data_IF_435908539762
#
_entry.id   IF_435908539762
#
_cell.length_a   1.000
_cell.length_b   1.000
_cell.length_c   1.000
_cell.angle_alpha   90.00
_cell.angle_beta   90.00
_cell.angle_gamma   90.00
#
_symmetry.space_group_name_H-M   'P 1'
#
loop_
_entity.id
_entity.type
_entity.pdbx_description
1 polymer ?
#
# COMPACT_ATOMS: atom_id res chain seq x y z
N UNK A 1 29.09 2.80 -48.83
CA UNK A 1 28.95 1.52 -47.68
C UNK A 1 27.80 2.31 -46.60
N UNK A 2 26.93 2.30 -46.94
CA UNK A 2 25.93 3.09 -45.02
C UNK A 2 24.93 1.36 -45.29
N UNK A 3 25.25 0.67 -44.64
CA UNK A 3 23.92 -0.66 -45.03
C UNK A 3 23.10 -0.20 -43.25
N UNK A 4 22.26 -0.05 -43.54
CA UNK A 4 20.96 -0.84 -42.67
C UNK A 4 21.59 -0.71 -40.96
N UNK A 5 21.29 0.31 -40.46
CA UNK A 5 21.27 0.17 -38.63
C UNK A 5 19.92 0.95 -38.52
N UNK A 6 19.19 2.08 -39.04
CA UNK A 6 18.34 2.88 -38.80
C UNK A 6 17.01 2.03 -38.44
N UNK A 7 16.63 0.56 -38.99
CA UNK A 7 15.32 -0.09 -38.63
C UNK A 7 16.09 -1.03 -37.18
N UNK A 8 16.90 -1.52 -36.99
CA UNK A 8 17.64 -2.06 -35.52
C UNK A 8 17.76 -0.87 -34.69
N UNK A 9 18.29 0.25 -34.80
CA UNK A 9 17.97 1.45 -33.92
C UNK A 9 16.46 1.87 -33.49
N UNK A 10 15.77 1.89 -34.48
CA UNK A 10 14.16 1.86 -33.94
C UNK A 10 13.92 0.99 -33.40
N UNK A 11 13.95 -0.41 -33.50
CA UNK A 11 13.66 -1.53 -32.69
C UNK A 11 14.41 -1.57 -31.19
N UNK A 12 15.33 -1.11 -30.83
CA UNK A 12 16.35 -0.46 -29.75
C UNK A 12 15.31 0.64 -29.15
N UNK A 13 15.17 1.37 -29.79
CA UNK A 13 14.33 2.84 -29.10
C UNK A 13 12.68 2.35 -29.06
N UNK A 14 12.12 1.83 -29.66
CA UNK A 14 10.78 1.13 -29.16
C UNK A 14 11.12 0.52 -28.11
N UNK A 15 11.95 -0.65 -27.77
CA UNK A 15 12.01 -1.62 -26.49
C UNK A 15 12.34 -0.81 -25.25
N UNK A 16 12.89 0.85 -25.42
CA UNK A 16 13.05 1.24 -24.37
C UNK A 16 12.24 2.24 -23.79
N UNK A 17 10.75 2.30 -24.78
CA UNK A 17 9.69 2.75 -24.41
C UNK A 17 8.81 1.98 -23.55
N UNK A 18 9.17 0.50 -23.22
CA UNK A 18 8.41 -0.40 -22.26
C UNK A 18 8.56 -0.01 -21.13
N UNK A 19 8.00 1.38 -20.73
CA UNK A 19 7.74 1.87 -19.19
C UNK A 19 6.81 0.92 -18.69
N UNK A 20 7.74 0.10 -17.43
CA UNK A 20 6.50 -0.71 -17.00
C UNK A 20 5.36 -0.34 -16.13
N UNK A 21 4.20 -0.22 -17.03
CA UNK A 21 3.12 0.65 -15.91
C UNK A 21 2.85 -0.19 -14.56
N UNK A 22 3.56 0.62 -14.08
CA UNK A 22 3.15 1.12 -12.20
C UNK A 22 1.96 0.80 -11.85
N UNK A 23 1.16 -0.67 -11.41
CA UNK A 23 -0.05 -1.03 -11.68
C UNK A 23 -0.25 -0.13 -10.18
N UNK A 24 -0.84 0.37 -10.02
CA UNK A 24 -1.60 0.95 -8.64
C UNK A 24 -2.65 -0.09 -8.46
N UNK A 25 -2.02 -0.71 -6.93
CA UNK A 25 -2.57 -1.62 -6.06
C UNK A 25 -3.26 -0.79 -4.70
N UNK A 26 -3.12 0.13 -4.55
CA UNK A 26 -3.81 0.48 -3.76
C UNK A 26 -4.43 1.97 -3.57
N UNK A 27 -5.87 1.75 -3.57
CA UNK A 27 -6.62 3.46 -3.96
C UNK A 27 -7.01 3.86 -2.35
N UNK A 28 -6.47 5.11 -2.25
CA UNK A 28 -6.57 5.72 -0.81
C UNK A 28 -8.23 6.92 -1.53
N UNK A 29 -8.76 6.69 -0.28
CA UNK A 29 -9.80 7.34 -0.67
C UNK A 29 -9.97 7.92 0.56
N UNK A 30 -9.67 9.32 0.77
CA UNK A 30 -10.41 10.02 1.92
C UNK A 30 -11.20 11.02 1.82
N UNK A 31 -11.58 11.90 2.98
CA UNK A 31 -12.30 12.63 2.94
C UNK A 31 -12.61 14.20 2.33
N UNK A 32 -10.87 14.24 2.27
CA UNK A 32 -10.04 15.47 1.03
C UNK A 32 -9.52 15.34 0.07
N UNK A 33 -9.57 14.21 -1.04
CA UNK A 33 -9.02 13.83 -1.95
C UNK A 33 -9.07 12.48 -1.93
N UNK A 34 -8.52 11.51 -2.96
CA UNK A 34 -8.31 10.91 -4.14
C UNK A 34 -6.78 10.53 -4.38
N UNK A 35 -6.34 9.18 -4.27
CA UNK A 35 -5.14 8.86 -5.19
C UNK A 35 -4.78 7.60 -5.06
N UNK A 36 -3.74 6.93 -5.76
CA UNK A 36 -3.11 5.51 -5.98
C UNK A 36 -2.20 5.20 -6.11
N UNK A 37 -1.80 4.36 -5.27
CA UNK A 37 0.01 4.01 -4.76
C UNK A 37 0.08 2.59 -5.51
N UNK A 38 1.61 2.26 -5.77
CA UNK A 38 1.77 0.54 -5.89
C UNK A 38 1.90 -0.25 -4.99
N UNK A 39 2.36 0.56 -3.62
CA UNK A 39 2.16 -0.53 -2.47
C UNK A 39 1.76 0.36 -1.50
N UNK A 40 1.24 -0.38 -0.09
CA UNK A 40 1.12 0.14 0.80
C UNK A 40 1.44 0.95 2.08
N UNK A 41 3.00 0.98 1.37
CA UNK A 41 3.90 2.05 2.17
C UNK A 41 3.56 3.54 1.90
N UNK A 42 3.88 3.64 0.33
CA UNK A 42 3.65 4.44 -0.71
C UNK A 42 2.28 5.21 0.43
N UNK A 43 1.27 4.52 0.69
CA UNK A 43 -0.19 5.38 0.70
C UNK A 43 -0.01 5.40 1.98
N UNK A 44 0.86 4.89 3.35
CA UNK A 44 1.00 5.44 4.58
C UNK A 44 2.12 6.80 4.67
N UNK A 45 3.02 6.97 3.69
CA UNK A 45 4.44 8.05 3.42
C UNK A 45 3.05 8.85 3.39
N UNK A 46 2.35 9.43 2.28
CA UNK A 46 1.29 9.83 1.54
C UNK A 46 0.18 10.77 2.90
N UNK A 47 -0.01 9.24 3.78
CA UNK A 47 -0.80 9.77 5.01
C UNK A 47 0.34 10.93 6.00
N UNK A 48 0.90 10.37 6.26
CA UNK A 48 2.36 10.76 7.23
C UNK A 48 2.37 11.94 6.82
N UNK A 49 3.01 12.33 5.14
CA UNK A 49 2.89 13.73 4.70
C UNK A 49 1.25 14.47 4.77
N UNK A 50 0.46 14.10 5.21
CA UNK A 50 -0.97 15.23 5.68
C UNK A 50 -1.35 15.11 4.03
N UNK A 51 -1.01 14.78 3.02
CA UNK A 51 -1.75 14.65 1.95
C UNK A 51 -3.13 13.80 1.98
N UNK A 52 -3.16 12.75 3.03
CA UNK A 52 -5.10 12.48 3.13
C UNK A 52 -4.80 12.66 4.37
N UNK A 53 -6.23 13.54 4.35
CA UNK A 53 -7.01 13.83 6.37
C UNK A 53 -8.31 13.16 6.31
N UNK A 54 -8.44 13.27 7.38
CA UNK A 54 -10.04 13.10 7.80
C UNK A 54 -10.34 11.27 7.92
N UNK A 55 -11.14 11.15 7.36
CA UNK A 55 -11.65 9.61 6.96
C UNK A 55 -11.21 8.92 5.89
N UNK A 56 -10.27 7.68 6.18
CA UNK A 56 -10.08 7.45 4.95
C UNK A 56 -9.80 6.09 4.83
N UNK A 57 -10.74 5.51 3.77
CA UNK A 57 -10.19 4.03 3.34
C UNK A 57 -8.84 3.80 2.12
N UNK A 58 -8.55 2.88 2.71
CA UNK A 58 -7.44 2.18 1.81
C UNK A 58 -8.10 0.71 1.27
N UNK A 59 -8.16 0.94 0.04
CA UNK A 59 -8.84 0.09 -1.05
C UNK A 59 -7.30 -0.67 -1.65
N UNK A 60 -7.33 -2.01 -0.90
CA UNK A 60 -6.46 -2.90 -1.85
C UNK A 60 -6.88 -3.41 -3.35
N UNK A 61 -6.86 -2.92 -4.52
CA UNK A 61 -7.14 -3.86 -6.04
C UNK A 61 -6.34 -4.45 -6.30
N UNK A 62 -5.21 -5.05 -5.62
CA UNK A 62 -4.34 -6.07 -6.15
C UNK A 62 -3.11 -6.46 -4.95
N UNK A 63 -2.55 -7.58 -5.39
CA UNK A 63 -1.21 -7.92 -4.70
C UNK A 63 -0.14 -6.85 -4.76
N UNK A 64 -0.08 -6.71 -3.50
CA UNK A 64 1.37 -5.75 -3.70
C UNK A 64 2.39 -6.52 -2.63
N UNK A 65 3.80 -6.27 -3.21
CA UNK A 65 4.84 -6.66 -2.54
C UNK A 65 5.67 -5.25 -1.81
N UNK A 66 5.85 -5.21 -0.38
CA UNK A 66 6.51 -4.49 0.29
C UNK A 66 7.98 -4.73 0.21
N UNK A 67 9.04 -3.61 -0.13
CA UNK A 67 9.79 -3.32 -0.26
C UNK A 67 10.67 -3.34 1.38
N UNK A 68 9.66 -2.29 1.85
CA UNK A 68 10.17 -1.77 3.26
C UNK A 68 8.66 -2.08 4.30
N UNK A 69 8.90 -1.36 5.71
CA UNK A 69 7.81 -1.91 6.41
C UNK A 69 6.70 -0.29 6.18
N UNK A 70 5.63 -0.43 6.05
CA UNK A 70 4.40 0.29 5.90
C UNK A 70 4.49 0.71 7.35
N UNK A 71 5.04 2.15 7.76
CA UNK A 71 4.81 2.38 9.02
C UNK A 71 3.83 3.65 8.63
N UNK A 72 2.69 3.41 9.93
CA UNK A 72 1.74 5.04 10.00
C UNK A 72 1.80 5.06 11.43
N UNK A 73 1.95 6.70 11.08
CA UNK A 73 2.46 7.35 12.73
C UNK A 73 0.82 7.74 13.18
N UNK A 74 1.08 7.98 14.59
CA UNK A 74 -0.08 8.59 15.34
C UNK A 74 -0.97 10.16 14.48
N UNK A 75 -2.09 10.08 14.46
CA UNK A 75 -2.77 11.15 14.05
C UNK A 75 -2.13 12.17 15.08
N UNK A 76 -2.22 13.27 14.37
CA UNK A 76 -1.26 14.56 15.25
C UNK A 76 0.44 14.84 15.29
N UNK A 77 1.03 13.42 14.63
CA UNK A 77 2.20 13.71 14.90
C UNK A 77 2.80 13.96 13.53
N UNK A 78 3.82 15.16 13.39
CA UNK A 78 3.90 15.50 11.66
C UNK A 78 3.09 16.35 11.33
N UNK A 79 2.92 15.59 10.00
CA UNK A 79 1.63 16.39 9.19
C UNK A 79 0.20 15.53 9.14
N UNK A 80 0.15 14.13 9.73
CA UNK A 80 -0.69 13.15 10.10
C UNK A 80 -1.90 13.51 10.36
N UNK A 81 -2.92 14.07 9.94
CA UNK A 81 -4.14 14.52 10.58
C UNK A 81 -5.29 13.77 10.21
N UNK A 82 -5.79 11.72 10.49
CA UNK A 82 -6.59 11.43 10.25
C UNK A 82 -7.70 11.45 11.23
N UNK A 83 -8.68 11.06 11.28
CA UNK A 83 -9.55 11.15 12.11
C UNK A 83 -10.15 9.51 12.37
N UNK A 84 -10.20 8.55 11.06
CA UNK A 84 -9.98 7.01 11.23
C UNK A 84 -9.16 6.33 9.64
N UNK A 85 -9.29 5.46 10.08
CA UNK A 85 -8.61 4.58 8.27
C UNK A 85 -8.97 3.08 8.63
N UNK A 86 -9.48 2.93 7.82
CA UNK A 86 -10.24 1.25 6.96
C UNK A 86 -8.73 0.81 6.02
N UNK A 87 -8.59 -0.46 6.14
CA UNK A 87 -7.57 -0.74 4.94
C UNK A 87 -8.08 -2.35 4.82
N UNK A 88 -8.66 -2.30 3.49
CA UNK A 88 -9.75 -3.89 3.10
C UNK A 88 -9.73 -3.58 1.31
N UNK A 89 -9.50 -5.15 1.16
CA UNK A 89 -9.18 -5.35 -0.59
C UNK A 89 -10.99 -4.62 -1.27
N UNK A 90 -10.67 -4.67 -2.51
CA UNK A 90 -11.68 -3.73 -2.55
C UNK A 90 -12.54 -4.78 -3.23
N UNK A 91 -13.68 -4.39 -3.37
CA UNK A 91 -15.30 -5.41 -3.86
C UNK A 91 -15.12 -6.09 -4.54
N UNK A 92 -14.89 -7.24 -4.73
CA UNK A 92 -14.68 -8.46 -5.33
C UNK A 92 -13.32 -9.10 -5.65
N UNK A 93 -12.39 -7.88 -5.15
CA UNK A 93 -10.95 -8.33 -4.94
C UNK A 93 -10.37 -9.34 -3.85
N UNK A 94 -9.78 -10.63 -4.16
CA UNK A 94 -9.00 -11.25 -2.90
C UNK A 94 -7.50 -10.74 -3.18
N UNK A 95 -6.37 -10.07 -2.32
CA UNK A 95 -5.38 -9.79 -2.10
C UNK A 95 -4.56 -9.81 -1.09
N UNK A 96 -3.31 -10.07 -1.70
CA UNK A 96 -2.21 -10.07 -0.53
C UNK A 96 -1.24 -8.91 -0.62
N UNK A 97 -1.16 -8.50 0.62
CA UNK A 97 0.39 -7.42 1.00
C UNK A 97 1.77 -8.76 1.36
N UNK A 98 2.27 -8.60 0.65
CA UNK A 98 2.90 -9.89 1.00
C UNK A 98 5.10 -8.76 0.79
N UNK A 99 5.52 -9.32 1.06
CA UNK A 99 7.28 -8.43 1.66
C UNK A 99 8.12 -9.43 2.33
N UNK A 100 9.56 -9.27 1.81
CA UNK A 100 10.76 -10.38 2.46
C UNK A 100 11.44 -9.48 2.82
N UNK A 101 10.88 -8.63 4.45
CA UNK A 101 11.81 -8.16 5.09
C UNK A 101 11.48 -8.80 6.70
N UNK A 102 12.91 -7.72 7.51
CA UNK A 102 12.54 -7.99 9.03
C UNK A 102 11.72 -6.90 9.80
N UNK A 103 11.15 -7.72 10.30
CA UNK A 103 9.65 -7.38 11.26
C UNK A 103 8.14 -7.58 9.85
N UNK A 104 7.36 -6.53 11.06
CA UNK A 104 6.06 -6.38 10.13
C UNK A 104 5.85 -5.95 9.45
N UNK A 105 5.46 -6.26 8.06
CA UNK A 105 5.13 -5.47 6.80
C UNK A 105 4.11 -4.23 7.22
N UNK A 106 3.40 -4.36 8.13
CA UNK A 106 2.68 -3.16 8.39
C UNK A 106 2.72 -2.54 10.11
N UNK A 107 3.49 -1.44 10.17
CA UNK A 107 3.73 -0.56 11.66
C UNK A 107 2.45 0.03 12.07
N UNK A 108 1.87 0.22 12.91
CA UNK A 108 1.21 0.98 13.11
C UNK A 108 2.26 1.93 14.65
N UNK A 109 2.76 3.29 14.22
CA UNK A 109 3.54 3.96 15.11
C UNK A 109 2.63 4.72 16.23
N UNK A 110 2.12 4.29 17.31
CA UNK A 110 0.91 5.05 17.93
C UNK A 110 -0.02 5.67 16.75
N UNK A 111 -0.18 4.80 15.95
CA UNK A 111 -1.21 5.04 15.32
C UNK A 111 -2.85 4.19 15.71
N UNK A 112 -3.31 5.28 16.05
CA UNK A 112 -4.94 4.62 16.88
C UNK A 112 -6.21 4.70 15.86
N UNK A 113 -7.01 4.30 15.90
CA UNK A 113 -8.71 4.51 15.04
C UNK A 113 -7.98 4.02 13.56
N UNK A 114 -7.12 2.29 13.75
CA UNK A 114 -6.85 1.96 12.62
C UNK A 114 -7.75 0.42 12.36
N UNK A 115 -8.57 0.18 11.50
CA UNK A 115 -9.11 -1.11 10.97
C UNK A 115 -8.22 -1.70 9.64
N UNK A 116 -8.63 -2.87 10.46
CA UNK A 116 -7.89 -3.99 9.13
C UNK A 116 -8.98 -4.84 9.08
N UNK A 117 -9.23 -4.53 7.90
CA UNK A 117 -10.66 -5.80 7.76
C UNK A 117 -9.77 -6.44 6.88
N UNK A 118 -9.94 -8.28 7.57
CA UNK A 118 -9.12 -9.48 6.91
C UNK A 118 -9.93 -10.11 5.91
N UNK A 119 -11.75 -9.58 5.66
CA UNK A 119 -12.14 -10.66 5.03
C UNK A 119 -12.03 -11.04 3.86
N UNK A 120 -11.23 -10.38 2.80
CA UNK A 120 -10.49 -11.37 1.57
C UNK A 120 -9.26 -11.07 1.46
N UNK A 121 -8.31 -10.45 2.75
CA UNK A 121 -6.69 -11.44 2.30
C UNK A 121 -6.26 -12.39 2.45
N UNK A 122 -5.71 -12.63 1.37
CA UNK A 122 -5.20 -14.23 1.18
C UNK A 122 -3.48 -14.81 2.22
N UNK A 123 -3.55 -14.13 3.33
CA UNK A 123 -2.59 -14.02 4.12
C UNK A 123 -3.23 -14.46 5.79
N UNK A 124 -2.36 -16.14 5.56
CA UNK A 124 -2.85 -15.68 7.70
C UNK A 124 -2.27 -14.83 8.70
N UNK A 125 -2.61 -13.76 8.82
CA UNK A 125 -2.30 -13.06 9.55
C UNK A 125 -2.29 -13.42 11.15
N UNK A 126 -0.95 -13.83 11.71
CA UNK A 126 -1.19 -14.06 12.79
C UNK A 126 -1.66 -13.05 13.99
N UNK A 127 -2.82 -12.47 14.60
CA UNK A 127 -2.56 -11.79 15.74
C UNK A 127 -2.80 -12.46 17.10
N UNK A 128 -1.34 -11.83 17.33
CA UNK A 128 -0.30 -12.28 18.76
C UNK A 128 -0.93 -11.38 19.60
N UNK A 129 -2.22 -11.00 19.70
CA UNK A 129 -2.33 -10.19 20.58
C UNK A 129 -3.67 -10.46 21.54
N UNK A 130 -4.14 -11.30 20.95
CA UNK A 130 -5.27 -12.24 21.70
C UNK A 130 -4.77 -13.53 22.55
N UNK A 131 -3.52 -13.64 22.71
CA UNK A 131 -2.85 -14.42 24.10
C UNK A 131 -3.61 -14.60 25.15
N UNK A 132 -4.51 -15.72 25.59
CA UNK A 132 -4.92 -16.17 26.73
C UNK A 132 -5.53 -14.98 27.50
N UNK A 133 -7.05 -14.79 27.96
CA UNK A 133 -7.35 -15.01 29.25
C UNK A 133 -8.42 -15.67 29.44
N UNK A 134 -8.26 -17.12 29.68
CA UNK A 134 -8.87 -18.43 30.12
C UNK A 134 -8.39 -17.61 31.89
N UNK A 135 -10.12 -17.06 31.85
CA UNK A 135 -9.92 -16.69 33.35
C UNK A 135 -10.27 -18.48 34.29
N UNK A 136 -9.30 -18.60 35.18
CA UNK A 136 -9.85 -19.51 36.29
C UNK A 136 -10.80 -18.67 36.99
#
# INVERSE_FOLDING_TARGET
MIKLYLPKVLMCLAFLLFVGKSQAQVSVVSSSTTGTHATLKEAFDGINSGTYTGSIQLLITGNTVETAAAVLNASGSGSALYGSITIKPDAGVTASISGSITGGLIKLNGADNVTIDGGKFNGSGSDTTRGARMVE
#
